data_IF_861702972259
#
_entry.id   IF_861702972259
#
_cell.length_a   1.000
_cell.length_b   1.000
_cell.length_c   1.000
_cell.angle_alpha   90.00
_cell.angle_beta   90.00
_cell.angle_gamma   90.00
#
_symmetry.space_group_name_H-M   'P 1'
#
loop_
_entity.id
_entity.type
_entity.pdbx_description
1 polymer ?
#
# COMPACT_ATOMS: atom_id res chain seq x y z
N UNK A 1 -7.60 18.37 3.54
CA UNK A 1 -7.63 17.28 3.22
C UNK A 1 -8.26 17.57 1.69
N UNK A 2 -7.90 18.03 0.69
CA UNK A 2 -7.97 17.78 -0.62
C UNK A 2 -8.87 16.19 -1.15
N UNK A 3 -9.71 16.69 -1.89
CA UNK A 3 -11.01 15.62 -2.33
C UNK A 3 -9.96 14.65 -3.47
N UNK A 4 -10.45 13.69 -3.84
CA UNK A 4 -9.61 12.99 -4.79
C UNK A 4 -10.14 13.91 -6.18
N UNK A 5 -11.42 13.74 -6.14
CA UNK A 5 -11.69 14.47 -7.61
C UNK A 5 -11.39 16.00 -7.73
N UNK A 6 -10.84 16.61 -7.10
CA UNK A 6 -10.30 18.28 -7.41
C UNK A 6 -9.23 18.00 -7.50
N UNK A 7 -8.20 16.85 -7.50
CA UNK A 7 -7.00 16.82 -7.81
C UNK A 7 -6.88 16.25 -9.44
N UNK A 8 -8.04 15.85 -9.25
CA UNK A 8 -7.47 14.50 -10.43
C UNK A 8 -8.52 15.67 -11.86
N UNK A 9 -9.41 16.33 -11.22
CA UNK A 9 -10.38 17.54 -12.29
C UNK A 9 -9.12 18.96 -12.57
N UNK A 10 -7.74 19.11 -11.74
CA UNK A 10 -7.10 19.93 -11.74
C UNK A 10 -5.88 19.34 -12.63
N UNK A 11 -6.50 17.99 -13.04
CA UNK A 11 -4.99 17.45 -14.02
C UNK A 11 -4.03 17.43 -13.32
N UNK A 12 -4.31 17.19 -11.91
CA UNK A 12 -2.70 16.18 -11.33
C UNK A 12 -1.95 15.45 -11.82
N UNK A 13 -1.05 14.87 -11.86
CA UNK A 13 -0.54 13.16 -12.23
C UNK A 13 -0.71 12.61 -10.77
N UNK A 14 -1.93 11.64 -10.67
CA UNK A 14 -1.48 11.15 -9.53
C UNK A 14 -0.67 9.41 -9.41
N UNK A 15 -0.40 9.19 -8.76
CA UNK A 15 0.32 7.80 -8.62
C UNK A 15 0.14 7.32 -7.61
N UNK A 16 -0.46 5.44 -8.09
CA UNK A 16 -0.76 4.93 -7.04
C UNK A 16 0.12 3.63 -6.46
N UNK A 17 -0.26 2.93 -5.72
CA UNK A 17 0.57 2.73 -5.24
C UNK A 17 1.21 0.92 -6.02
N UNK A 18 1.88 0.11 -5.03
CA UNK A 18 2.82 -0.95 -6.11
C UNK A 18 1.76 -2.49 -5.51
N UNK A 19 2.33 -3.25 -6.41
CA UNK A 19 1.55 -4.81 -5.92
C UNK A 19 1.76 -5.21 -4.20
N UNK A 20 0.99 -4.91 -3.60
CA UNK A 20 0.94 -5.67 -2.78
C UNK A 20 1.37 -6.78 -2.30
N UNK A 21 0.90 -7.48 -2.96
CA UNK A 21 1.33 -9.47 -2.51
C UNK A 21 2.77 -10.21 -2.87
N UNK A 22 3.20 -9.19 -3.53
CA UNK A 22 4.44 -9.53 -4.42
C UNK A 22 5.73 -9.11 -3.22
N UNK A 23 5.28 -7.40 -2.79
CA UNK A 23 5.91 -7.09 -1.73
C UNK A 23 5.99 -8.05 -0.19
N UNK A 24 4.99 -7.87 0.08
CA UNK A 24 4.56 -8.93 1.28
C UNK A 24 5.38 -10.19 1.19
N UNK A 25 5.20 -10.92 -0.08
CA UNK A 25 6.13 -12.32 0.06
C UNK A 25 7.59 -11.79 0.27
N UNK A 26 8.33 -10.67 -0.76
CA UNK A 26 9.85 -10.50 -0.35
C UNK A 26 9.65 -9.67 0.90
N UNK A 27 8.61 -9.01 2.19
CA UNK A 27 8.94 -8.86 3.67
C UNK A 27 8.44 -10.27 4.13
N UNK A 28 8.14 -11.86 3.88
CA UNK A 28 8.36 -12.67 4.48
C UNK A 28 7.51 -13.78 4.51
N UNK A 29 6.18 -12.89 4.03
CA UNK A 29 4.95 -13.76 3.63
C UNK A 29 4.93 -15.07 3.16
N UNK A 30 4.59 -15.90 3.61
CA UNK A 30 4.68 -17.23 2.94
C UNK A 30 4.02 -17.89 1.90
N UNK A 31 4.08 -18.18 0.74
CA UNK A 31 3.15 -19.17 -0.20
C UNK A 31 1.88 -19.59 0.09
N UNK A 32 1.05 -19.29 -0.15
CA UNK A 32 -0.63 -19.82 0.72
C UNK A 32 -0.64 -19.53 1.91
N UNK A 33 -0.06 -18.40 2.47
CA UNK A 33 -0.85 -17.72 3.68
C UNK A 33 -1.88 -16.65 3.00
N UNK A 34 -2.65 -16.20 3.36
CA UNK A 34 -3.43 -14.76 2.94
C UNK A 34 -2.80 -14.14 3.73
N UNK A 35 -2.63 -12.55 2.42
CA UNK A 35 -2.24 -11.21 3.42
C UNK A 35 -3.36 -10.83 5.20
N UNK A 36 -4.58 -11.46 4.48
CA UNK A 36 -5.52 -11.02 5.80
C UNK A 36 -4.91 -11.41 7.27
N UNK A 37 -4.27 -12.29 7.24
CA UNK A 37 -4.08 -12.84 8.44
C UNK A 37 -2.64 -12.00 8.82
N UNK A 38 -2.17 -11.39 8.49
CA UNK A 38 -1.12 -10.35 9.10
C UNK A 38 -2.18 -8.98 9.39
N UNK A 39 -3.52 -8.83 9.62
CA UNK A 39 -3.82 -7.91 10.09
C UNK A 39 -4.29 -7.91 11.49
N UNK A 40 -4.60 -8.97 11.89
CA UNK A 40 -4.56 -9.60 12.95
C UNK A 40 -3.00 -9.74 13.77
N UNK A 41 -2.35 -11.22 13.24
CA UNK A 41 -1.76 -11.42 13.61
C UNK A 41 -0.11 -10.26 13.92
N UNK A 42 0.06 -9.30 12.94
CA UNK A 42 1.27 -8.64 12.59
C UNK A 42 0.95 -7.41 11.80
N UNK A 43 0.15 -6.67 12.49
CA UNK A 43 -0.66 -4.83 11.49
C UNK A 43 0.48 -4.47 10.89
N UNK A 44 1.51 -4.18 12.05
CA UNK A 44 2.82 -3.33 11.62
C UNK A 44 3.47 -3.57 10.10
N UNK A 45 3.57 -4.93 9.59
CA UNK A 45 4.17 -5.08 8.34
C UNK A 45 3.15 -4.58 7.77
N UNK A 46 1.98 -4.16 7.47
CA UNK A 46 0.71 -4.49 6.62
C UNK A 46 0.82 -2.79 6.64
N UNK A 47 1.18 -1.61 7.61
CA UNK A 47 1.36 -0.39 7.87
C UNK A 47 3.01 0.24 7.27
N UNK A 48 3.73 -0.89 7.59
CA UNK A 48 5.13 -0.58 7.38
C UNK A 48 4.92 -0.75 5.52
N UNK A 49 4.23 -1.69 5.01
CA UNK A 49 4.50 -1.60 3.17
C UNK A 49 3.34 -0.47 2.87
N UNK A 50 2.66 0.04 3.58
CA UNK A 50 1.71 0.81 3.17
C UNK A 50 2.78 2.43 3.01
N UNK A 51 2.70 2.06 4.07
CA UNK A 51 3.61 3.49 4.64
C UNK A 51 4.78 3.37 3.59
N UNK A 52 5.64 2.64 3.27
CA UNK A 52 6.74 2.87 1.89
C UNK A 52 6.01 3.27 0.72
N UNK A 53 5.03 2.86 0.45
CA UNK A 53 4.54 3.46 -1.05
C UNK A 53 4.27 4.73 -0.91
N UNK A 54 3.49 5.54 -0.18
CA UNK A 54 3.68 7.05 0.59
C UNK A 54 4.66 7.31 0.07
N UNK A 55 5.61 6.99 1.51
CA UNK A 55 7.17 7.33 1.15
C UNK A 55 7.44 7.77 -0.19
N UNK A 56 7.52 6.62 -0.58
CA UNK A 56 7.95 5.91 -2.67
C UNK A 56 7.22 7.76 -3.37
N UNK A 57 5.89 8.20 -2.68
CA UNK A 57 5.34 9.28 -3.40
C UNK A 57 4.39 8.66 -4.34
N UNK A 58 3.64 7.69 -3.70
CA UNK A 58 2.23 7.16 -3.72
C UNK A 58 0.81 8.28 -3.11
N UNK A 59 0.02 8.41 -4.06
CA UNK A 59 -0.76 9.41 -3.61
C UNK A 59 -2.11 8.97 -3.11
#
# INVERSE_FOLDING_TARGET
>A
MNNFLERLHGGEILVADGATGSNLQKMGLKPGKPPEDLIIDDPDTILNLASSFARAGSD
#
